data_IF_690324511777
#
_entry.id   IF_690324511777
#
_cell.length_a   1.000
_cell.length_b   1.000
_cell.length_c   1.000
_cell.angle_alpha   90.00
_cell.angle_beta   90.00
_cell.angle_gamma   90.00
#
_symmetry.space_group_name_H-M   'P 1'
#
loop_
_entity.id
_entity.type
_entity.pdbx_description
1 polymer ?
#
# COMPACT_ATOMS: atom_id res chain seq x y z
N UNK A 1 -17.64 0.18 15.60
CA UNK A 1 -17.50 0.28 14.21
C UNK A 1 -18.53 1.40 13.86
N UNK A 2 -18.55 2.40 14.02
CA UNK A 2 -19.67 3.22 13.72
C UNK A 2 -19.59 3.55 11.81
N UNK A 3 -20.99 2.93 11.37
CA UNK A 3 -21.83 3.36 10.02
C UNK A 3 -20.48 3.37 9.09
N UNK A 4 -19.70 2.23 8.77
CA UNK A 4 -18.64 1.68 7.83
C UNK A 4 -19.48 1.91 6.31
N UNK A 5 -18.97 2.33 5.46
CA UNK A 5 -18.93 2.50 4.34
C UNK A 5 -18.19 1.59 3.24
N UNK A 6 -16.56 1.60 3.54
CA UNK A 6 -15.91 1.52 2.71
C UNK A 6 -14.83 0.16 3.67
N UNK A 7 -14.52 -0.72 2.64
CA UNK A 7 -13.25 -1.59 3.32
C UNK A 7 -11.96 -1.59 3.01
N UNK A 8 -10.92 -1.18 3.56
CA UNK A 8 -9.50 -0.73 2.86
C UNK A 8 -9.28 -2.45 3.24
N UNK A 9 -8.35 -3.36 2.37
CA UNK A 9 -7.42 -4.53 2.76
C UNK A 9 -6.27 -4.80 2.40
N UNK A 10 -5.29 -5.08 2.77
CA UNK A 10 -3.96 -5.35 2.45
C UNK A 10 -3.81 -6.72 1.86
N UNK A 11 -3.27 -7.26 1.31
CA UNK A 11 -2.83 -8.40 0.41
C UNK A 11 -1.89 -9.42 1.30
N UNK A 12 -0.49 -8.96 1.05
CA UNK A 12 0.64 -10.00 1.55
C UNK A 12 0.18 -9.85 3.20
N UNK A 13 -0.16 -10.81 3.66
CA UNK A 13 0.29 -11.01 5.00
C UNK A 13 -1.32 -11.19 5.19
N UNK A 14 -2.01 -10.97 4.86
CA UNK A 14 -3.85 -10.47 5.05
C UNK A 14 -4.84 -11.60 3.99
N UNK A 15 -4.41 -11.60 2.59
CA UNK A 15 -5.26 -12.23 2.00
C UNK A 15 -4.59 -13.57 1.21
N UNK A 16 -3.23 -13.67 1.16
CA UNK A 16 -2.02 -14.28 0.77
C UNK A 16 -0.89 -13.88 1.43
N UNK A 17 0.26 -14.86 1.46
CA UNK A 17 1.33 -14.89 1.67
C UNK A 17 2.19 -15.40 0.37
N UNK A 18 3.22 -15.33 -0.56
CA UNK A 18 2.97 -15.27 -1.81
C UNK A 18 2.03 -15.81 -2.55
N UNK A 19 1.74 -17.09 -2.89
CA UNK A 19 0.82 -17.61 -3.85
C UNK A 19 -0.14 -18.33 -3.08
N UNK A 20 0.28 -18.46 -1.26
CA UNK A 20 -0.28 -19.04 -0.54
C UNK A 20 -1.42 -18.11 0.36
N UNK A 21 -2.88 -18.87 -0.52
CA UNK A 21 -4.64 -18.07 0.54
C UNK A 21 -3.57 -18.61 1.53
N UNK A 22 -4.29 -16.91 2.60
CA UNK A 22 -4.72 -17.63 3.75
C UNK A 22 -6.46 -18.05 4.04
N UNK A 23 -6.46 -19.10 4.95
CA UNK A 23 -7.70 -19.94 5.30
C UNK A 23 -8.81 -18.47 5.44
N UNK A 24 -9.69 -19.19 5.32
CA UNK A 24 -10.72 -17.92 5.03
C UNK A 24 -10.90 -16.79 4.07
N UNK A 25 -9.84 -16.41 3.35
CA UNK A 25 -9.87 -14.97 2.60
C UNK A 25 -10.22 -15.02 2.21
N UNK A 26 -10.87 -15.62 0.78
CA UNK A 26 -11.60 -15.66 -0.13
C UNK A 26 -13.42 -15.76 0.32
N UNK A 27 -13.61 -16.53 1.31
CA UNK A 27 -14.79 -16.21 1.74
C UNK A 27 -15.49 -14.97 2.34
N UNK A 28 -14.53 -14.21 3.15
CA UNK A 28 -13.93 -13.09 3.53
C UNK A 28 -14.01 -12.00 2.18
N UNK A 29 -13.87 -12.39 1.15
CA UNK A 29 -14.12 -11.19 0.15
C UNK A 29 -15.17 -11.56 -0.07
N UNK A 30 -15.74 -12.96 -0.69
CA UNK A 30 -17.19 -12.73 -1.07
C UNK A 30 -18.33 -12.68 -0.18
N UNK A 31 -18.38 -12.71 1.07
CA UNK A 31 -18.91 -11.69 1.79
C UNK A 31 -19.06 -10.72 2.23
N UNK A 32 -18.03 -9.55 1.93
CA UNK A 32 -17.83 -8.26 1.34
C UNK A 32 -18.90 -7.56 0.28
N UNK A 33 -18.29 -8.91 -1.20
CA UNK A 33 -19.09 -9.02 -1.95
C UNK A 33 -20.57 -8.59 -2.03
N UNK A 34 -21.09 -9.26 -0.54
CA UNK A 34 -22.60 -9.50 -0.81
C UNK A 34 -23.14 -8.72 -0.11
N UNK A 35 -22.23 -7.68 0.62
CA UNK A 35 -22.67 -6.35 1.17
C UNK A 35 -22.59 -5.44 0.88
N UNK A 36 -23.18 -4.29 1.15
CA UNK A 36 -23.12 -2.65 0.34
C UNK A 36 -21.75 -2.17 0.94
N UNK A 37 -20.84 -2.55 1.70
CA UNK A 37 -19.71 -2.51 1.34
C UNK A 37 -18.90 -1.72 -0.07
N UNK A 38 -18.43 -0.96 -0.17
CA UNK A 38 -17.08 -0.72 -0.78
C UNK A 38 -15.80 -1.19 -0.12
N UNK A 39 -15.05 -2.18 -1.65
CA UNK A 39 -13.90 -2.88 -1.28
C UNK A 39 -12.90 -1.96 -2.04
N UNK A 40 -11.75 -1.92 -1.34
CA UNK A 40 -10.62 -1.28 -1.54
C UNK A 40 -9.26 -2.45 -1.64
N UNK A 41 -8.48 -3.32 -2.28
CA UNK A 41 -7.30 -3.52 -2.14
C UNK A 41 -6.70 -2.86 -2.25
N UNK A 42 -5.27 -2.82 -1.13
CA UNK A 42 -4.05 -1.48 -0.83
C UNK A 42 -3.10 -2.21 -0.53
N UNK A 43 -2.14 -1.56 -1.35
CA UNK A 43 -0.54 -2.36 -1.31
C UNK A 43 0.45 -1.80 -1.28
N UNK A 44 1.82 -1.99 -0.97
CA UNK A 44 2.78 -1.18 -0.64
C UNK A 44 3.93 -1.98 -2.07
N UNK A 45 3.17 -2.96 -2.53
CA UNK A 45 4.25 -3.97 -3.48
C UNK A 45 4.46 -2.50 -4.37
N UNK A 46 5.99 -3.14 -4.86
CA UNK A 46 7.05 -2.65 -5.89
C UNK A 46 7.52 -3.73 -7.01
N UNK A 47 7.12 -4.48 -7.06
CA UNK A 47 7.95 -6.00 -7.65
C UNK A 47 7.14 -6.20 -9.16
N UNK A 48 5.87 -5.71 -9.16
CA UNK A 48 5.12 -6.06 -10.28
C UNK A 48 4.48 -5.11 -10.30
N UNK A 49 3.64 -4.97 -11.52
CA UNK A 49 2.54 -3.78 -12.21
C UNK A 49 1.33 -3.78 -12.01
N UNK A 50 0.47 -3.30 -11.63
CA UNK A 50 -1.18 -2.97 -10.95
C UNK A 50 -2.06 -4.34 -12.60
N UNK A 51 -1.61 -4.42 -13.76
CA UNK A 51 -1.58 -5.86 -14.67
C UNK A 51 -1.09 -7.18 -13.71
N UNK A 52 -0.27 -7.16 -13.77
CA UNK A 52 0.10 -8.48 -13.36
C UNK A 52 -0.08 -9.04 -11.61
N UNK A 53 -0.33 -7.40 -10.64
CA UNK A 53 -1.11 -7.98 -9.41
C UNK A 53 -2.71 -8.54 -9.41
N UNK A 54 -3.33 -8.18 -10.55
CA UNK A 54 -4.82 -8.10 -10.78
C UNK A 54 -5.08 -9.55 -11.41
N UNK A 55 -3.98 -10.16 -12.44
CA UNK A 55 -4.26 -11.24 -12.83
C UNK A 55 -3.63 -12.44 -12.13
N UNK A 56 -2.91 -11.58 -10.81
CA UNK A 56 -2.37 -12.90 -10.06
C UNK A 56 -3.15 -12.92 -8.79
N UNK A 57 -3.85 -11.87 -8.48
CA UNK A 57 -5.05 -12.23 -7.66
C UNK A 57 -6.42 -13.03 -8.02
N UNK A 58 -6.30 -12.81 -9.86
CA UNK A 58 -8.03 -13.50 -10.15
C UNK A 58 -7.27 -14.48 -10.02
N UNK A 59 -6.16 -15.45 -10.50
CA UNK A 59 -5.89 -16.42 -10.35
C UNK A 59 -5.63 -17.38 -8.85
N UNK A 60 -5.58 -16.19 -7.67
CA UNK A 60 -5.53 -16.94 -6.85
C UNK A 60 -7.14 -17.22 -6.03
N UNK A 61 -8.33 -16.73 -7.01
CA UNK A 61 -9.55 -16.62 -6.78
C UNK A 61 -10.10 -15.71 -6.10
N UNK A 62 -9.75 -14.69 -5.99
CA UNK A 62 -10.31 -13.24 -5.50
C UNK A 62 -11.63 -12.76 -6.26
N UNK A 63 -11.57 -12.81 -7.69
CA UNK A 63 -12.54 -12.24 -8.34
C UNK A 63 -12.59 -10.57 -8.25
N UNK A 64 -10.88 -10.22 -8.03
CA UNK A 64 -10.63 -8.46 -8.07
C UNK A 64 -10.65 -7.80 -9.06
N UNK A 65 -11.69 -6.30 -9.42
CA UNK A 65 -11.89 -5.84 -10.55
C UNK A 65 -10.28 -4.77 -10.34
N UNK A 66 -9.93 -4.54 -11.80
CA UNK A 66 -8.78 -3.44 -12.01
C UNK A 66 -9.29 -2.21 -10.97
N UNK A 67 -9.80 -1.25 -11.04
CA UNK A 67 -10.45 -0.15 -10.10
C UNK A 67 -10.27 -0.54 -8.47
N UNK A 68 -10.50 -1.86 -8.23
CA UNK A 68 -10.81 -2.07 -6.84
C UNK A 68 -8.85 -2.24 -6.54
N UNK A 69 -8.34 -2.28 -7.04
CA UNK A 69 -6.69 -2.14 -7.05
C UNK A 69 -6.09 -0.60 -6.42
N UNK A 70 -5.48 -0.37 -5.34
CA UNK A 70 -4.55 0.54 -5.12
C UNK A 70 -3.42 0.54 -4.42
N UNK A 71 -2.11 0.84 -5.50
CA UNK A 71 -0.70 0.60 -5.38
C UNK A 71 -0.44 1.47 -5.10
N UNK A 72 0.90 1.07 -3.90
CA UNK A 72 1.61 2.87 -3.87
C UNK A 72 2.34 3.36 -5.16
N UNK A 73 2.41 2.01 -6.25
CA UNK A 73 2.71 2.50 -7.57
C UNK A 73 1.58 3.50 -8.41
N UNK A 74 0.41 3.05 -7.97
CA UNK A 74 -0.13 4.21 -8.68
C UNK A 74 -0.62 5.24 -7.86
N UNK A 75 -0.12 5.22 -6.53
CA UNK A 75 0.14 6.56 -6.25
C UNK A 75 1.09 7.33 -6.30
N UNK A 76 1.79 6.69 -6.75
CA UNK A 76 3.26 7.74 -7.27
C UNK A 76 2.91 7.97 -8.47
N UNK A 77 2.21 7.17 -9.52
CA UNK A 77 1.31 7.53 -11.01
C UNK A 77 1.22 9.04 -10.88
N UNK A 78 -0.45 9.15 -9.75
CA UNK A 78 -1.17 9.73 -9.78
C UNK A 78 -0.09 11.61 -9.54
N UNK A 79 0.70 11.32 -7.80
CA UNK A 79 1.65 12.10 -7.79
C UNK A 79 2.07 12.50 -9.23
N UNK A 80 2.91 12.00 -10.16
CA UNK A 80 3.73 12.43 -11.08
C UNK A 80 2.96 13.20 -11.68
N UNK A 81 1.80 12.78 -12.60
CA UNK A 81 0.93 13.41 -13.49
C UNK A 81 0.04 14.60 -13.14
N UNK A 82 0.10 14.94 -11.43
CA UNK A 82 -0.61 16.11 -11.02
C UNK A 82 0.77 16.69 -10.61
N UNK A 83 1.98 16.49 -10.69
CA UNK A 83 3.04 17.45 -10.07
C UNK A 83 3.66 18.05 -11.99
N UNK A 84 3.39 17.38 -13.29
CA UNK A 84 3.76 17.00 -14.16
C UNK A 84 5.20 16.88 -14.14
N UNK A 85 5.81 15.54 -13.28
CA UNK A 85 7.19 16.00 -13.06
C UNK A 85 7.84 14.73 -14.44
N UNK A 86 8.96 14.65 -14.64
CA UNK A 86 9.56 13.83 -15.56
C UNK A 86 10.63 12.89 -14.73
N UNK A 87 10.18 11.50 -14.33
CA UNK A 87 10.93 11.02 -13.34
C UNK A 87 11.91 10.29 -14.06
N UNK A 88 13.23 10.01 -13.40
CA UNK A 88 14.36 9.09 -13.45
C UNK A 88 13.71 7.46 -12.61
N UNK A 89 13.12 6.72 -13.34
CA UNK A 89 12.74 5.75 -12.62
C UNK A 89 13.60 4.26 -12.20
N UNK A 90 14.32 4.21 -10.71
CA UNK A 90 14.93 2.97 -9.90
C UNK A 90 13.65 2.50 -9.81
N UNK A 91 13.17 1.58 -10.36
CA UNK A 91 11.72 0.84 -10.65
C UNK A 91 11.90 -0.44 -11.29
N UNK A 92 11.77 -1.90 -11.14
CA UNK A 92 11.77 -2.99 -11.53
C UNK A 92 11.32 -3.31 -12.82
N UNK A 93 11.56 -3.68 -14.12
CA UNK A 93 10.79 -3.63 -15.85
C UNK A 93 8.98 -3.58 -14.97
N UNK A 94 8.70 -4.51 -14.65
CA UNK A 94 7.47 -4.96 -14.32
C UNK A 94 6.75 -3.87 -13.92
N UNK A 95 6.87 -3.00 -12.33
CA UNK A 95 6.50 -1.88 -12.06
C UNK A 95 6.54 -0.91 -12.73
N UNK A 96 7.90 -0.39 -13.99
CA UNK A 96 7.92 0.84 -14.90
C UNK A 96 6.76 0.68 -15.96
N UNK A 97 6.06 -0.50 -15.93
CA UNK A 97 4.88 -0.61 -16.76
C UNK A 97 3.66 0.14 -16.30
N UNK A 98 3.51 0.86 -15.13
CA UNK A 98 2.80 1.31 -14.43
C UNK A 98 2.99 2.71 -14.93
N UNK A 99 4.57 3.41 -15.49
CA UNK A 99 4.81 4.66 -15.57
C UNK A 99 4.36 5.31 -17.68
N UNK A 100 3.99 3.63 -17.92
CA UNK A 100 3.48 4.17 -19.40
C UNK A 100 2.90 5.63 -19.92
N UNK A 101 3.71 5.80 -21.08
CA UNK A 101 3.56 7.34 -21.74
C UNK A 101 3.44 8.09 -20.65
N UNK A 102 4.53 8.34 -19.32
CA UNK A 102 5.33 9.52 -18.69
C UNK A 102 6.56 9.70 -19.35
N UNK A 103 6.62 11.20 -19.69
CA UNK A 103 7.35 11.91 -20.23
C UNK A 103 8.87 11.62 -18.95
N UNK A 104 9.82 11.10 -19.32
CA UNK A 104 11.71 10.74 -18.60
C UNK A 104 12.51 11.76 -19.43
N UNK A 105 12.38 12.17 -20.00
CA UNK A 105 13.53 12.99 -20.70
C UNK A 105 14.25 14.19 -19.76
N UNK A 106 15.27 14.82 -19.73
CA UNK A 106 15.89 15.54 -18.63
C UNK A 106 15.23 15.49 -17.38
N UNK A 107 15.04 14.27 -16.69
CA UNK A 107 13.87 14.03 -15.82
C UNK A 107 14.38 15.37 -13.98
N UNK A 108 13.45 15.44 -13.38
CA UNK A 108 13.05 16.56 -12.54
C UNK A 108 12.51 16.12 -11.34
N UNK A 109 12.62 14.72 -11.33
CA UNK A 109 11.96 13.34 -9.81
C UNK A 109 13.18 12.60 -10.19
N UNK A 110 13.28 11.88 -9.23
CA UNK A 110 14.07 10.32 -9.16
C UNK A 110 12.70 9.90 -8.25
N UNK A 111 12.32 8.44 -9.11
CA UNK A 111 11.26 7.72 -8.37
C UNK A 111 12.04 6.42 -8.20
N UNK A 112 11.92 6.02 -6.61
CA UNK A 112 12.92 4.90 -6.18
C UNK A 112 11.47 4.00 -5.62
N UNK A 113 11.22 2.96 -5.87
CA UNK A 113 10.78 1.53 -5.56
C UNK A 113 12.20 0.23 -5.23
N UNK A 114 11.66 -0.85 -4.92
CA UNK A 114 12.44 -2.13 -4.73
C UNK A 114 13.16 -2.84 -5.96
N UNK A 115 14.03 -2.07 -6.69
CA UNK A 115 14.57 -2.28 -7.90
C UNK A 115 16.52 -2.51 -7.44
N UNK A 116 16.69 -4.45 -6.94
CA UNK A 116 17.97 -4.48 -6.87
C UNK A 116 18.89 -3.87 -7.94
N UNK A 117 18.60 -4.53 -8.97
CA UNK A 117 19.28 -3.98 -10.50
C UNK A 117 19.73 -2.55 -10.69
N UNK A 118 19.02 -1.76 -10.36
CA UNK A 118 19.00 -0.40 -10.09
C UNK A 118 19.66 0.61 -9.28
N UNK A 119 20.34 -0.36 -8.17
CA UNK A 119 21.25 0.09 -6.61
C UNK A 119 22.34 -0.27 -6.62
N UNK A 120 23.34 -0.16 -8.26
CA UNK A 120 24.12 0.02 -8.86
C UNK A 120 25.27 1.68 -7.82
N UNK A 121 26.68 1.52 -7.76
CA UNK A 121 27.07 3.25 -7.85
C UNK A 121 26.69 3.94 -8.65
N UNK A 122 26.70 3.91 -9.94
CA UNK A 122 26.95 4.88 -11.38
C UNK A 122 25.16 4.61 -10.49
N UNK A 123 24.30 3.95 -11.03
CA UNK A 123 22.78 4.18 -11.24
C UNK A 123 22.34 5.28 -9.55
N UNK A 124 22.91 5.36 -8.48
CA UNK A 124 23.26 6.39 -7.50
C UNK A 124 23.26 7.29 -7.41
N UNK A 125 24.77 6.91 -7.94
CA UNK A 125 25.45 8.70 -8.42
C UNK A 125 24.67 9.53 -9.42
N UNK A 126 23.47 8.71 -10.05
CA UNK A 126 22.89 9.25 -11.21
C UNK A 126 21.82 9.84 -10.45
N UNK A 127 21.07 8.78 -9.77
CA UNK A 127 20.36 10.05 -9.03
C UNK A 127 20.87 11.02 -7.92
N UNK A 128 21.93 10.61 -7.67
CA UNK A 128 22.20 11.71 -6.63
C UNK A 128 22.61 13.25 -7.27
N UNK A 129 22.73 13.19 -8.64
CA UNK A 129 23.22 14.15 -9.49
C UNK A 129 22.10 15.43 -9.98
N UNK A 130 21.17 14.17 -9.92
CA UNK A 130 19.46 15.01 -10.24
C UNK A 130 18.79 15.50 -9.06
N UNK A 131 19.20 14.51 -8.31
CA UNK A 131 18.63 15.68 -6.71
C UNK A 131 19.22 16.80 -6.04
N UNK A 132 20.62 16.86 -6.65
CA UNK A 132 21.42 18.00 -6.57
C UNK A 132 21.15 19.19 -7.17
N UNK A 133 20.70 19.14 -8.15
CA UNK A 133 20.07 19.92 -9.64
C UNK A 133 18.56 20.29 -9.18
N UNK A 134 18.21 19.82 -7.90
CA UNK A 134 16.51 20.22 -7.44
C UNK A 134 16.14 19.20 -8.43
N UNK A 135 15.99 18.07 -8.48
CA UNK A 135 15.09 17.00 -8.50
C UNK A 135 13.98 16.97 -7.51
N UNK A 136 13.18 16.53 -7.36
CA UNK A 136 12.07 15.57 -6.25
C UNK A 136 12.54 14.41 -6.02
N UNK A 137 12.73 13.83 -5.20
CA UNK A 137 13.07 12.44 -4.79
C UNK A 137 11.20 11.72 -4.38
N UNK A 138 11.28 10.66 -4.95
CA UNK A 138 9.59 9.90 -4.35
C UNK A 138 10.33 8.68 -4.06
N UNK A 139 9.70 7.86 -2.99
CA UNK A 139 10.47 6.77 -2.61
C UNK A 139 8.79 6.07 -2.45
N UNK A 140 8.30 5.37 -3.40
CA UNK A 140 7.21 4.41 -3.21
C UNK A 140 7.28 3.71 -1.98
N UNK A 141 7.94 3.93 -1.38
CA UNK A 141 7.83 3.16 0.56
C UNK A 141 9.68 3.21 0.91
N UNK A 142 9.11 3.46 1.98
CA UNK A 142 10.81 3.51 2.99
C UNK A 142 10.78 1.85 3.83
N UNK A 143 10.70 1.03 3.48
CA UNK A 143 10.69 -0.02 4.24
C UNK A 143 12.40 -0.26 4.57
N UNK A 144 12.55 -0.90 5.45
CA UNK A 144 13.68 -0.94 6.58
C UNK A 144 14.20 -2.14 5.42
N UNK A 145 13.81 -3.24 5.99
CA UNK A 145 13.63 -5.01 5.05
C UNK A 145 12.59 -5.45 4.93
N UNK A 146 12.65 -6.32 4.32
CA UNK A 146 11.46 -7.19 3.50
C UNK A 146 12.08 -8.59 3.70
N UNK A 147 10.99 -9.62 4.03
CA UNK A 147 11.10 -11.29 3.76
C UNK A 147 11.59 -11.44 3.04
N UNK A 148 12.44 -12.53 2.45
CA UNK A 148 12.73 -13.80 1.31
C UNK A 148 12.01 -14.63 2.26
N UNK A 149 12.43 -16.20 1.07
CA UNK A 149 11.86 -17.30 1.44
C UNK A 149 12.60 -17.50 2.55
N UNK A 150 13.90 -17.34 2.76
CA UNK A 150 15.01 -18.05 3.79
C UNK A 150 15.51 -16.46 4.58
N UNK A 151 15.18 -15.78 4.20
CA UNK A 151 16.17 -14.44 4.63
C UNK A 151 15.44 -13.40 5.10
N UNK A 152 15.96 -12.29 5.45
CA UNK A 152 15.55 -10.75 5.27
C UNK A 152 16.85 -10.40 4.20
N UNK A 153 16.14 -8.94 3.69
CA UNK A 153 16.60 -8.57 2.36
C UNK A 153 16.21 -7.32 2.68
N UNK A 154 17.77 -5.82 2.45
CA UNK A 154 17.33 -4.41 2.50
C UNK A 154 16.48 -3.87 1.97
N UNK A 155 15.52 -3.21 2.34
CA UNK A 155 14.24 -2.57 2.12
C UNK A 155 14.76 -1.24 1.15
N UNK A 156 13.54 -0.84 0.35
CA UNK A 156 14.07 0.43 -0.33
C UNK A 156 14.64 1.57 0.48
N UNK A 157 14.13 1.63 1.66
CA UNK A 157 14.38 2.97 2.37
C UNK A 157 15.85 2.72 3.05
N UNK A 158 16.56 2.07 2.97
CA UNK A 158 17.97 2.05 3.33
C UNK A 158 18.94 2.75 1.87
N UNK A 159 18.39 2.47 0.74
CA UNK A 159 18.61 3.04 -0.28
C UNK A 159 17.87 4.48 -0.68
N UNK A 160 16.83 5.13 -0.34
CA UNK A 160 16.33 6.16 -0.53
C UNK A 160 17.16 7.13 1.32
N UNK A 161 17.16 6.54 2.45
CA UNK A 161 17.97 7.05 3.13
C UNK A 161 19.78 7.21 2.72
N UNK A 162 20.33 6.79 1.78
CA UNK A 162 21.63 6.78 1.51
C UNK A 162 21.40 8.20 0.54
N UNK A 163 20.51 8.31 -0.25
CA UNK A 163 20.28 9.81 -1.18
C UNK A 163 19.88 10.56 -0.68
N UNK A 164 18.72 10.97 0.04
CA UNK A 164 18.38 11.87 1.65
C UNK A 164 19.54 12.14 1.84
N UNK A 165 20.43 11.48 2.79
CA UNK A 165 22.01 11.78 3.08
C UNK A 165 23.01 12.60 2.32
N UNK A 166 22.89 11.91 1.12
CA UNK A 166 24.29 12.82 0.48
C UNK A 166 23.95 13.70 -0.27
N UNK A 167 22.45 14.40 -0.42
CA UNK A 167 21.82 15.38 -0.86
C UNK A 167 21.11 16.32 0.32
N UNK A 168 20.49 15.73 1.09
CA UNK A 168 19.96 16.67 1.90
C UNK A 168 18.00 16.93 1.36
N UNK A 169 18.11 16.25 0.47
CA UNK A 169 16.86 16.19 -0.35
C UNK A 169 15.99 15.57 1.08
N UNK A 170 14.73 15.77 1.28
CA UNK A 170 13.68 14.94 1.78
C UNK A 170 12.82 14.06 0.58
N UNK A 171 13.07 12.85 1.00
CA UNK A 171 11.75 11.94 -0.20
C UNK A 171 10.09 12.35 0.20
N UNK A 172 9.44 12.64 -0.80
CA UNK A 172 8.10 12.61 -0.72
C UNK A 172 7.66 10.98 -0.81
N UNK A 173 7.31 10.61 0.44
CA UNK A 173 6.94 8.65 0.24
C UNK A 173 5.29 8.80 0.01
N UNK A 174 5.36 8.06 -0.97
CA UNK A 174 3.87 7.83 -1.75
C UNK A 174 2.73 6.48 -1.47
N UNK A 175 3.06 5.48 -0.31
CA UNK A 175 3.18 4.28 -0.05
C UNK A 175 2.91 4.36 1.52
N UNK A 176 1.65 3.42 1.83
CA UNK A 176 1.49 2.90 3.45
C UNK A 176 3.15 3.38 4.64
N UNK A 177 2.72 4.18 5.68
CA UNK A 177 1.85 4.80 6.02
C UNK A 177 1.19 5.86 6.01
N UNK A 178 1.67 6.47 5.18
CA UNK A 178 1.29 7.73 4.55
C UNK A 178 -0.10 8.56 4.27
N UNK A 179 -0.36 9.25 5.41
CA UNK A 179 -1.95 9.82 5.16
C UNK A 179 -2.23 9.88 3.67
N UNK A 180 -1.50 10.53 2.45
CA UNK A 180 -2.00 11.19 1.60
C UNK A 180 -2.05 9.70 0.38
N UNK A 181 -1.40 8.21 0.96
CA UNK A 181 -2.06 6.94 0.19
C UNK A 181 -3.44 6.33 0.64
N UNK A 182 -3.74 6.85 2.17
CA UNK A 182 -5.00 6.03 2.09
C UNK A 182 -6.33 7.29 1.85
N UNK A 183 -6.11 8.37 1.65
CA UNK A 183 -6.74 9.60 1.52
C UNK A 183 -7.02 9.52 -0.32
N UNK A 184 -6.32 8.98 -0.92
CA UNK A 184 -5.67 8.50 -2.38
C UNK A 184 -6.59 7.16 -3.00
N UNK A 185 -6.49 6.76 -1.90
CA UNK A 185 -7.65 5.16 -1.96
C UNK A 185 -9.24 5.41 -1.92
N UNK A 186 -8.73 5.97 -1.30
CA UNK A 186 -10.72 6.65 -0.52
C UNK A 186 -10.99 7.17 -1.81
N UNK A 187 -10.52 8.43 -2.48
CA UNK A 187 -10.66 8.88 -3.38
C UNK A 187 -10.98 8.34 -4.91
N UNK A 188 -9.78 7.53 -4.90
CA UNK A 188 -9.90 6.38 -5.84
C UNK A 188 -11.81 5.03 -6.02
N UNK A 189 -12.32 5.31 -4.72
CA UNK A 189 -13.62 4.69 -4.97
C UNK A 189 -14.33 4.94 -5.85
N UNK A 190 -14.14 6.35 -6.31
CA UNK A 190 -15.15 6.48 -7.68
C UNK A 190 -16.50 7.03 -7.01
N UNK A 191 -16.73 7.40 -5.38
CA UNK A 191 -17.88 8.07 -5.26
C UNK A 191 -18.73 9.16 -5.30
N UNK A 192 -18.80 9.46 -6.55
CA UNK A 192 -19.22 10.72 -7.44
C UNK A 192 -20.45 11.58 -7.19
N UNK A 193 -21.05 11.11 -5.57
CA UNK A 193 -22.41 11.71 -5.46
C UNK A 193 -21.91 11.61 -3.56
N UNK A 194 -21.33 10.78 -3.34
CA UNK A 194 -21.09 10.62 -1.77
C UNK A 194 -19.58 10.77 -1.35
N UNK A 195 -18.86 11.89 -0.70
CA UNK A 195 -17.79 11.28 0.05
C UNK A 195 -18.08 10.43 0.93
N UNK A 196 -17.34 9.56 0.39
CA UNK A 196 -16.46 8.44 1.82
C UNK A 196 -15.78 9.49 2.97
N UNK A 197 -16.21 9.78 3.65
CA UNK A 197 -15.32 10.22 5.29
C UNK A 197 -14.21 9.23 5.46
N UNK A 198 -13.16 9.31 5.94
CA UNK A 198 -12.42 8.27 6.59
C UNK A 198 -12.80 7.67 7.80
N UNK A 199 -13.49 8.33 8.67
CA UNK A 199 -14.18 7.45 10.03
C UNK A 199 -15.46 7.14 9.07
N UNK A 200 -15.82 6.66 8.14
CA UNK A 200 -16.80 5.85 7.26
C UNK A 200 -15.95 4.65 6.39
N UNK A 201 -14.13 4.68 6.75
CA UNK A 201 -13.56 3.76 6.61
C UNK A 201 -12.85 2.76 7.56
N UNK A 202 -12.56 1.51 6.91
CA UNK A 202 -12.08 0.89 7.89
C UNK A 202 -10.77 0.25 7.12
N UNK A 203 -9.57 -0.21 7.54
CA UNK A 203 -8.48 -0.49 7.36
C UNK A 203 -8.21 -1.95 7.38
N UNK A 204 -8.24 -3.15 7.25
CA UNK A 204 -8.02 -4.58 7.53
C UNK A 204 -5.94 -5.12 7.23
N UNK A 205 -5.75 -5.22 8.11
CA UNK A 205 -3.83 -4.93 7.79
C UNK A 205 -3.31 -6.02 8.67
N UNK A 206 -1.98 -6.32 8.84
CA UNK A 206 -1.52 -7.70 9.13
C UNK A 206 -0.05 -6.66 10.04
N UNK A 207 0.24 -5.26 9.44
CA UNK A 207 1.33 -4.42 9.64
C UNK A 207 0.41 -3.67 10.43
N UNK A 208 0.87 -3.55 12.15
CA UNK A 208 0.22 -2.67 13.21
C UNK A 208 0.60 -0.69 12.90
N UNK A 209 1.93 -0.92 12.33
CA UNK A 209 2.57 0.24 11.47
C UNK A 209 2.20 1.16 10.15
N UNK A 210 1.93 0.56 9.31
CA UNK A 210 2.11 0.85 8.08
C UNK A 210 0.61 0.79 7.59
N UNK A 211 0.13 -0.67 8.00
CA UNK A 211 -1.57 -0.85 7.75
C UNK A 211 -2.36 -0.02 8.56
N UNK A 212 -2.44 -0.60 10.36
CA UNK A 212 -3.29 -0.28 10.71
C UNK A 212 -3.33 1.54 11.76
N UNK A 213 -2.00 2.16 12.06
CA UNK A 213 -1.66 2.46 12.60
C UNK A 213 -1.90 4.13 11.29
N UNK A 214 -1.19 4.09 10.19
CA UNK A 214 -1.28 4.86 9.26
C UNK A 214 -2.70 4.94 8.76
N UNK A 215 -3.70 3.88 8.93
CA UNK A 215 -5.06 4.01 8.62
C UNK A 215 -5.76 4.65 9.92
N UNK A 216 -5.58 4.53 11.02
CA UNK A 216 -5.68 5.51 12.11
C UNK A 216 -5.13 6.67 12.41
N UNK A 217 -4.12 7.09 11.98
CA UNK A 217 -3.49 8.33 11.69
C UNK A 217 -4.08 9.11 10.39
N UNK A 218 -4.93 8.80 9.44
CA UNK A 218 -5.53 9.35 8.36
C UNK A 218 -7.25 9.44 8.52
N UNK A 219 -7.58 9.41 10.01
CA UNK A 219 -8.63 9.35 10.63
C UNK A 219 -9.97 8.54 10.32
N UNK A 220 -9.42 7.04 9.62
CA UNK A 220 -9.74 5.64 9.58
C UNK A 220 -10.02 4.76 10.88
N UNK A 221 -10.75 3.85 10.56
CA UNK A 221 -10.56 3.01 11.98
C UNK A 221 -9.97 1.61 11.27
N UNK A 222 -8.85 0.77 11.91
CA UNK A 222 -7.95 -0.29 11.93
C UNK A 222 -8.41 -1.37 12.45
N UNK A 223 -8.33 -2.64 12.22
CA UNK A 223 -8.33 -3.68 12.09
C UNK A 223 -6.74 -4.51 11.94
N UNK A 224 -6.28 -5.10 13.13
CA UNK A 224 -5.38 -5.88 12.99
C UNK A 224 -5.51 -7.32 12.78
N UNK A 225 -5.29 -8.21 11.94
CA UNK A 225 -5.32 -9.75 11.72
C UNK A 225 -3.76 -10.04 12.59
N UNK A 226 -3.77 -11.26 13.18
CA UNK A 226 -2.79 -11.58 13.61
C UNK A 226 -2.74 -13.07 12.51
N UNK A 227 -2.41 -12.59 11.25
CA UNK A 227 -1.35 -13.46 10.24
C UNK A 227 -0.02 -12.38 9.74
N UNK A 228 0.65 -13.18 8.56
CA UNK A 228 1.55 -12.53 7.79
C UNK A 228 2.46 -11.87 8.87
N UNK A 229 2.87 -10.81 9.09
CA UNK A 229 3.94 -10.21 9.65
C UNK A 229 3.55 -9.84 11.17
N UNK A 230 2.22 -9.50 11.82
CA UNK A 230 2.11 -10.04 12.96
C UNK A 230 2.95 -10.36 14.48
N UNK A 231 3.20 -9.98 15.21
CA UNK A 231 3.83 -10.75 16.42
C UNK A 231 2.75 -10.30 17.31
N UNK A 232 3.00 -11.40 18.34
CA UNK A 232 2.18 -11.30 19.29
C UNK A 232 2.77 -9.53 20.52
N UNK A 233 2.07 -8.93 20.87
CA UNK A 233 2.18 -7.60 21.47
C UNK A 233 2.46 -6.55 20.81
N UNK A 234 2.24 -6.37 19.01
CA UNK A 234 2.32 -5.68 18.50
C UNK A 234 1.36 -4.52 18.43
N UNK A 235 0.01 -4.90 18.55
CA UNK A 235 -0.93 -4.02 18.97
C UNK A 235 -0.66 -3.18 20.04
N UNK A 236 0.00 -3.16 20.99
CA UNK A 236 1.58 -2.36 22.15
C UNK A 236 1.77 -0.83 21.56
N UNK A 237 2.09 -1.27 20.61
CA UNK A 237 3.06 -0.22 19.81
C UNK A 237 2.50 0.87 19.07
N UNK A 238 0.97 1.04 19.04
CA UNK A 238 0.32 2.21 18.56
C UNK A 238 -0.84 2.24 19.64
N UNK A 239 -1.23 1.23 20.98
CA UNK A 239 -2.11 1.24 21.88
C UNK A 239 -3.07 0.88 21.52
N UNK A 240 -3.23 0.23 20.55
CA UNK A 240 -4.79 -0.55 19.57
C UNK A 240 -5.35 -1.28 20.85
N UNK A 241 -6.82 -0.90 21.13
CA UNK A 241 -7.48 -2.05 21.77
C UNK A 241 -7.88 -3.43 21.11
N UNK A 242 -7.62 -3.97 22.08
CA UNK A 242 -7.46 -6.06 21.30
C UNK A 242 -9.09 -6.08 20.80
N UNK A 243 -10.24 -5.56 20.75
CA UNK A 243 -11.32 -5.59 20.46
C UNK A 243 -10.78 -5.43 18.66
N UNK A 244 -10.16 -4.35 18.27
CA UNK A 244 -9.84 -4.53 16.91
C UNK A 244 -8.60 -5.27 16.31
N UNK A 245 -8.14 -5.90 17.60
CA UNK A 245 -7.17 -7.41 17.05
C UNK A 245 -7.78 -8.82 16.89
N UNK A 246 -7.68 -9.15 15.70
CA UNK A 246 -8.71 -10.33 15.17
C UNK A 246 -7.69 -11.20 14.68
N UNK A 247 -8.17 -12.74 14.54
CA UNK A 247 -7.15 -14.02 14.11
C UNK A 247 -6.92 -13.88 12.43
N UNK A 248 -7.94 -13.56 11.93
CA UNK A 248 -7.72 -13.13 10.21
C UNK A 248 -8.63 -12.60 9.50
N UNK A 249 -8.47 -12.24 8.42
CA UNK A 249 -9.82 -11.74 7.74
C UNK A 249 -10.98 -11.58 7.53
N UNK A 250 -10.93 -13.19 7.59
CA UNK A 250 -12.60 -13.40 7.79
C UNK A 250 -13.09 -13.31 9.21
N UNK A 251 -12.46 -13.04 10.20
CA UNK A 251 -12.74 -12.97 11.76
C UNK A 251 -12.68 -11.19 11.66
N UNK A 252 -12.16 -10.44 10.48
CA UNK A 252 -11.86 -9.00 10.63
C UNK A 252 -13.67 -8.47 10.13
N UNK A 253 -14.21 -9.24 8.78
CA UNK A 253 -15.13 -9.41 8.18
C UNK A 253 -16.29 -9.37 8.67
N UNK A 254 -16.49 -10.50 9.72
CA UNK A 254 -17.36 -10.90 10.58
C UNK A 254 -17.94 -9.66 11.56
N UNK A 255 -16.86 -9.21 11.94
CA UNK A 255 -16.88 -8.01 12.95
C UNK A 255 -17.71 -6.99 12.52
N UNK A 256 -16.75 -6.08 11.20
CA UNK A 256 -17.56 -5.05 10.63
C UNK A 256 -19.34 -5.46 9.89
N UNK A 257 -19.20 -6.82 9.55
CA UNK A 257 -20.71 -6.69 9.24
C UNK A 257 -21.53 -6.91 10.21
N UNK A 258 -21.48 -7.60 11.25
CA UNK A 258 -22.12 -7.50 12.64
C UNK A 258 -22.14 -5.73 12.87
N UNK A 259 -21.53 -5.52 12.97
CA UNK A 259 -21.65 -3.76 13.54
C UNK A 259 -22.20 -2.74 12.81
N UNK A 260 -22.78 -3.82 11.16
CA UNK A 260 -23.47 -2.92 10.20
C UNK A 260 -25.05 -2.79 10.94
N UNK A 261 -25.08 -3.74 11.05
CA UNK A 261 -26.91 -4.92 11.38
C UNK A 261 -26.91 -3.86 12.69
N UNK A 262 -26.47 -3.80 13.64
CA UNK A 262 -26.69 -3.08 14.87
C UNK A 262 -26.96 -2.06 15.36
N UNK A 263 -27.27 -0.99 13.91
CA UNK A 263 -27.14 0.27 13.85
C UNK A 263 -28.17 0.93 12.02
N UNK A 264 -28.79 -0.39 11.66
CA UNK A 264 -29.97 0.02 11.10
C UNK A 264 -31.32 -0.32 11.20
#
# INVERSE_FOLDING_TARGET
LKQIKAVLIDLSGTLHVGNNIIPGAQNAVNKLRKSRLKIKFVTNTTKESHQSLHDRLNRLGFEVKKDEIFTSLSSARTLIDKMKLRPHLMLSESAKRDFFGVETENPNAVVMGLSPDHFSYEEMNKAMKLLQNGAKLIAINKLRYFQRENDIALGTGAFVAALEYATDVKSIVVGKPEKSFFHGAIESLGLSNVICRSEECVMIGDDVRDDVGGAIESGMSGLLVKTGKYRSGDEEKINLALEFVVNDVLSAVDLILASSYENG
#
